data_IF_800193236787
#
_entry.id   IF_800193236787
#
_cell.length_a   1.000
_cell.length_b   1.000
_cell.length_c   1.000
_cell.angle_alpha   90.00
_cell.angle_beta   90.00
_cell.angle_gamma   90.00
#
_symmetry.space_group_name_H-M   'P 1'
#
loop_
_entity.id
_entity.type
_entity.pdbx_description
1 polymer ?
#
# COMPACT_ATOMS: atom_id res chain seq x y z
N UNK A 1 21.90 -23.53 -53.37
CA UNK A 1 22.40 -24.68 -52.66
C UNK A 1 22.81 -23.77 -51.30
N UNK A 2 22.22 -24.53 -50.21
CA UNK A 2 22.72 -24.35 -48.86
C UNK A 2 22.86 -23.07 -48.07
N UNK A 3 22.17 -22.65 -46.82
CA UNK A 3 21.09 -23.63 -45.90
C UNK A 3 22.47 -22.82 -44.75
N UNK A 4 21.71 -21.85 -43.77
CA UNK A 4 22.03 -21.48 -42.43
C UNK A 4 20.89 -21.87 -41.83
N UNK A 5 20.50 -23.01 -41.51
CA UNK A 5 19.57 -23.12 -40.46
C UNK A 5 20.04 -23.24 -38.84
N UNK A 6 19.03 -22.08 -38.45
CA UNK A 6 18.91 -21.66 -37.07
C UNK A 6 19.02 -22.55 -36.38
N UNK A 7 19.62 -22.87 -35.60
CA UNK A 7 19.89 -23.91 -34.33
C UNK A 7 19.01 -23.46 -32.96
N UNK A 8 17.75 -23.60 -33.23
CA UNK A 8 16.75 -23.34 -32.02
C UNK A 8 16.61 -24.15 -30.89
N UNK A 9 17.34 -24.44 -30.33
CA UNK A 9 17.13 -25.78 -29.51
C UNK A 9 16.06 -25.27 -28.37
N UNK A 10 14.96 -25.58 -28.93
CA UNK A 10 13.73 -25.67 -28.30
C UNK A 10 14.31 -26.45 -26.59
N UNK A 11 14.26 -25.67 -25.56
CA UNK A 11 13.99 -26.16 -24.31
C UNK A 11 12.99 -27.02 -24.10
N UNK A 12 12.53 -28.24 -24.32
CA UNK A 12 11.24 -29.30 -24.62
C UNK A 12 11.33 -29.27 -22.89
N UNK A 13 10.57 -28.15 -22.29
CA UNK A 13 9.82 -28.21 -20.68
C UNK A 13 8.63 -29.25 -20.95
N UNK A 14 8.68 -30.30 -20.61
CA UNK A 14 6.84 -31.22 -20.14
C UNK A 14 6.25 -30.34 -19.55
N UNK A 15 5.08 -30.39 -20.62
CA UNK A 15 3.87 -30.03 -20.17
C UNK A 15 3.43 -30.89 -18.88
N UNK A 16 3.28 -29.75 -17.35
CA UNK A 16 2.99 -30.40 -16.29
C UNK A 16 1.24 -29.66 -16.40
N UNK A 17 0.13 -30.10 -16.23
CA UNK A 17 -1.31 -29.90 -16.26
C UNK A 17 -1.12 -28.15 -15.78
N UNK A 18 -2.48 -27.56 -15.62
CA UNK A 18 -2.58 -26.33 -14.91
C UNK A 18 -2.88 -26.18 -13.52
N UNK A 19 -2.79 -27.40 -13.06
CA UNK A 19 -2.71 -27.28 -11.30
C UNK A 19 -1.54 -27.89 -11.18
N UNK A 20 -0.46 -27.68 -11.69
CA UNK A 20 0.93 -28.65 -10.97
C UNK A 20 1.47 -27.63 -9.88
N UNK A 21 1.64 -27.77 -8.79
CA UNK A 21 2.13 -27.25 -7.88
C UNK A 21 3.53 -27.92 -7.67
N UNK A 22 4.77 -26.43 -7.47
CA UNK A 22 5.77 -26.68 -7.31
C UNK A 22 6.16 -27.05 -5.99
N UNK A 23 6.39 -27.91 -5.23
CA UNK A 23 7.21 -28.49 -4.30
C UNK A 23 8.89 -27.55 -3.61
N UNK A 24 9.17 -26.57 -3.43
CA UNK A 24 10.20 -25.70 -3.21
C UNK A 24 10.95 -26.30 -1.53
N UNK A 25 11.71 -27.13 -1.72
CA UNK A 25 12.38 -27.48 0.13
C UNK A 25 13.19 -26.09 0.51
N UNK A 26 13.63 -26.82 1.68
CA UNK A 26 14.34 -25.52 2.36
C UNK A 26 14.81 -24.71 2.40
N UNK A 27 14.86 -23.72 2.62
CA UNK A 27 15.59 -22.20 2.35
C UNK A 27 16.19 -21.57 3.69
N UNK A 28 17.60 -21.01 3.13
CA UNK A 28 18.11 -20.78 4.31
C UNK A 28 18.40 -19.04 3.88
N UNK A 29 17.69 -17.69 4.79
CA UNK A 29 18.37 -16.57 4.17
C UNK A 29 18.95 -16.10 5.26
N UNK A 30 20.54 -15.52 4.77
CA UNK A 30 21.32 -14.58 5.37
C UNK A 30 20.37 -13.00 5.75
N UNK A 31 20.84 -11.96 6.70
CA UNK A 31 20.36 -11.05 5.95
C UNK A 31 21.22 -10.47 4.46
N UNK A 32 20.14 -9.20 4.32
CA UNK A 32 20.56 -9.10 2.96
C UNK A 32 21.81 -8.24 2.62
N UNK A 33 22.82 -8.79 2.29
CA UNK A 33 24.19 -8.06 2.13
C UNK A 33 24.31 -7.15 1.37
N UNK A 34 23.15 -6.74 0.10
CA UNK A 34 23.54 -5.76 -0.91
C UNK A 34 22.57 -4.81 -0.36
N UNK A 35 21.49 -4.55 1.00
CA UNK A 35 20.55 -3.48 1.67
C UNK A 35 21.56 -2.95 2.66
N UNK A 36 21.04 -1.79 2.88
CA UNK A 36 21.83 -0.57 4.07
C UNK A 36 21.92 -1.27 4.91
N UNK A 37 23.22 -0.77 5.59
CA UNK A 37 23.24 -1.28 7.50
C UNK A 37 22.21 -0.91 8.29
N UNK A 38 21.42 -0.41 8.09
CA UNK A 38 20.40 -0.01 8.88
C UNK A 38 19.31 -1.31 8.46
N UNK A 39 18.85 -1.86 7.59
CA UNK A 39 18.04 -2.58 7.24
C UNK A 39 18.91 -3.89 7.33
N UNK A 40 20.07 -4.17 7.24
CA UNK A 40 20.77 -5.35 7.99
C UNK A 40 20.42 -5.71 8.82
N UNK A 41 20.93 -4.31 9.98
CA UNK A 41 21.06 -4.94 11.54
C UNK A 41 19.49 -5.32 11.60
N UNK A 42 18.61 -4.76 10.88
CA UNK A 42 17.08 -4.60 11.62
C UNK A 42 16.78 -5.92 11.11
N UNK A 43 17.34 -6.85 10.17
CA UNK A 43 17.11 -8.05 9.73
C UNK A 43 17.54 -9.10 10.52
N UNK A 44 18.83 -8.51 11.12
CA UNK A 44 19.53 -9.24 11.64
C UNK A 44 18.92 -9.79 13.12
N UNK A 45 18.60 -9.00 13.76
CA UNK A 45 18.09 -8.84 15.23
C UNK A 45 16.53 -9.50 14.67
N UNK A 46 15.72 -9.21 14.09
CA UNK A 46 14.66 -9.79 13.76
C UNK A 46 14.63 -11.77 14.13
N UNK A 47 13.72 -12.21 14.41
CA UNK A 47 13.93 -13.99 14.77
C UNK A 47 13.37 -14.00 13.61
N UNK A 48 13.42 -15.43 13.15
CA UNK A 48 13.07 -16.32 11.79
C UNK A 48 11.25 -16.00 12.10
N UNK A 49 10.75 -15.80 11.63
CA UNK A 49 9.23 -15.51 11.10
C UNK A 49 8.45 -16.65 11.65
N UNK A 50 7.66 -16.14 12.66
CA UNK A 50 6.51 -17.74 13.51
C UNK A 50 5.61 -17.81 12.70
N UNK A 51 5.48 -18.47 11.27
CA UNK A 51 4.83 -18.81 9.95
C UNK A 51 3.64 -19.59 11.02
N UNK A 52 3.50 -20.65 11.94
CA UNK A 52 2.67 -21.52 12.48
C UNK A 52 2.02 -20.88 13.26
N UNK A 53 2.64 -20.16 14.15
CA UNK A 53 1.79 -19.73 15.31
C UNK A 53 0.53 -18.51 14.45
N UNK A 54 0.86 -17.43 13.32
CA UNK A 54 0.46 -16.80 12.64
C UNK A 54 -0.57 -17.14 11.43
N UNK A 55 -0.74 -18.21 10.84
CA UNK A 55 -1.66 -18.78 10.38
C UNK A 55 -2.37 -19.33 11.24
N UNK A 56 -2.19 -19.75 12.52
CA UNK A 56 -3.21 -20.14 13.60
C UNK A 56 -4.17 -19.05 13.92
N UNK A 57 -3.95 -17.17 13.89
CA UNK A 57 -4.68 -16.30 14.16
C UNK A 57 -5.44 -16.17 13.11
N UNK A 58 -6.82 -16.78 13.76
CA UNK A 58 -8.09 -16.87 12.74
C UNK A 58 -9.70 -16.03 13.34
N UNK A 59 -9.36 -14.55 13.62
CA UNK A 59 -10.74 -13.85 14.40
C UNK A 59 -12.07 -14.39 13.42
N UNK A 60 -12.60 -14.98 14.07
CA UNK A 60 -13.79 -15.42 12.94
C UNK A 60 -15.43 -14.54 13.92
N UNK A 61 -15.33 -13.74 14.79
CA UNK A 61 -16.04 -13.00 15.45
C UNK A 61 -15.88 -11.35 15.28
N UNK A 62 -17.32 -10.84 15.18
CA UNK A 62 -16.96 -9.30 15.44
C UNK A 62 -16.38 -8.90 16.73
N UNK A 63 -16.42 -9.51 17.71
CA UNK A 63 -16.04 -9.52 18.87
C UNK A 63 -14.09 -9.72 18.81
N UNK A 64 -13.87 -10.78 18.72
CA UNK A 64 -12.59 -11.36 18.17
C UNK A 64 -11.81 -10.48 17.22
N UNK A 65 -12.55 -9.63 16.50
CA UNK A 65 -11.86 -8.96 15.10
C UNK A 65 -11.78 -7.60 16.21
N UNK A 66 -12.59 -6.79 16.84
CA UNK A 66 -12.55 -5.65 17.90
C UNK A 66 -11.58 -6.32 18.88
N UNK A 67 -11.02 -7.15 19.24
CA UNK A 67 -10.35 -7.14 20.44
C UNK A 67 -8.90 -7.33 19.78
N UNK A 68 -9.13 -7.90 18.59
CA UNK A 68 -7.16 -8.16 17.78
C UNK A 68 -7.46 -6.36 17.52
N UNK A 69 -8.06 -5.80 16.77
CA UNK A 69 -8.06 -4.45 16.87
C UNK A 69 -7.51 -3.62 17.88
N UNK A 70 -8.33 -3.75 19.19
CA UNK A 70 -7.77 -2.76 19.78
C UNK A 70 -6.25 -3.32 20.29
N UNK A 71 -5.59 -4.41 20.07
CA UNK A 71 -4.22 -5.25 20.29
C UNK A 71 -3.30 -4.30 19.54
N UNK A 72 -3.35 -4.12 18.22
CA UNK A 72 -2.94 -3.27 17.55
C UNK A 72 -2.80 -1.80 17.73
N UNK A 73 -3.72 -1.47 18.14
CA UNK A 73 -4.03 0.26 18.51
C UNK A 73 -3.74 0.37 20.48
N UNK A 74 -3.06 -0.81 20.89
CA UNK A 74 -2.78 -0.59 22.70
C UNK A 74 -1.97 0.31 22.68
N UNK A 75 -1.00 0.56 21.97
CA UNK A 75 0.69 1.42 22.06
C UNK A 75 -0.09 2.71 21.65
N UNK A 76 -0.37 3.70 22.87
CA UNK A 76 -0.90 5.22 22.65
C UNK A 76 0.05 6.07 21.30
N UNK A 77 -0.33 6.61 20.23
CA UNK A 77 -0.25 7.25 19.04
C UNK A 77 0.07 8.96 20.00
N UNK A 78 1.45 9.31 19.80
CA UNK A 78 1.70 10.52 20.51
C UNK A 78 1.36 11.14 19.18
N UNK A 79 0.50 12.60 18.94
CA UNK A 79 -0.28 13.18 17.71
C UNK A 79 1.36 14.46 18.44
N UNK A 80 1.68 14.71 18.72
CA UNK A 80 2.29 15.86 19.46
C UNK A 80 4.21 15.69 19.65
N UNK A 81 3.47 14.58 19.75
CA UNK A 81 5.63 14.15 19.55
C UNK A 81 6.07 13.77 18.04
N UNK A 82 5.27 12.85 17.44
CA UNK A 82 4.95 13.24 16.17
C UNK A 82 4.92 14.30 15.21
N UNK A 83 4.10 15.14 15.56
CA UNK A 83 4.08 16.32 14.87
C UNK A 83 5.32 17.46 15.14
N UNK A 84 6.17 17.72 16.22
CA UNK A 84 7.39 18.33 16.70
C UNK A 84 8.30 17.34 16.16
N UNK A 85 8.70 16.09 16.26
CA UNK A 85 9.46 15.12 15.58
C UNK A 85 9.99 15.62 14.11
N UNK A 86 8.41 15.61 13.34
CA UNK A 86 8.71 15.72 12.03
C UNK A 86 8.67 17.04 11.20
N UNK A 87 8.37 18.17 12.33
CA UNK A 87 8.05 19.21 12.01
C UNK A 87 7.14 19.79 11.31
N UNK A 88 5.55 19.62 11.35
CA UNK A 88 4.54 19.48 10.95
C UNK A 88 3.76 20.03 12.16
N UNK A 89 1.94 20.67 11.56
CA UNK A 89 1.19 20.37 12.94
C UNK A 89 0.37 18.89 12.33
N UNK A 90 -0.52 18.86 13.40
CA UNK A 90 -1.41 17.34 13.22
C UNK A 90 -2.94 18.11 13.69
N UNK A 91 -4.25 18.45 13.34
CA UNK A 91 -5.23 18.88 13.68
C UNK A 91 -6.76 17.43 13.58
N UNK A 92 -6.95 17.45 14.42
CA UNK A 92 -8.21 16.44 13.94
C UNK A 92 -9.37 17.24 13.11
N UNK A 93 -9.75 16.40 12.07
CA UNK A 93 -11.11 17.53 11.60
C UNK A 93 -12.55 16.42 11.08
N UNK A 94 -13.18 16.73 10.41
CA UNK A 94 -14.23 16.01 9.74
C UNK A 94 -14.42 16.62 8.05
N UNK A 95 -14.63 16.14 7.08
CA UNK A 95 -15.03 15.88 6.01
C UNK A 95 -15.75 15.33 5.10
N UNK A 96 -17.02 15.59 4.85
CA UNK A 96 -18.08 15.09 4.65
C UNK A 96 -18.67 13.70 5.45
N UNK A 97 -18.71 14.68 6.76
CA UNK A 97 -18.90 13.35 8.12
C UNK A 97 -18.42 12.14 8.02
N UNK A 98 -16.95 12.04 7.50
CA UNK A 98 -15.57 11.63 7.63
C UNK A 98 -14.62 11.83 8.63
N UNK A 99 -14.18 10.85 9.50
CA UNK A 99 -13.02 11.58 10.46
C UNK A 99 -11.86 11.59 9.42
N UNK A 100 -11.10 12.97 9.64
CA UNK A 100 -9.69 13.07 9.19
C UNK A 100 -8.47 13.93 9.93
N UNK A 101 -7.43 13.58 9.17
CA UNK A 101 -6.65 14.73 10.25
C UNK A 101 -5.77 15.47 9.48
N UNK A 102 -5.84 16.56 9.56
CA UNK A 102 -5.05 17.84 8.77
C UNK A 102 -3.76 17.74 9.29
N UNK A 103 -2.27 17.06 8.13
CA UNK A 103 -1.05 17.39 8.24
C UNK A 103 -0.29 18.28 7.18
N UNK A 104 0.08 19.71 7.94
CA UNK A 104 0.71 21.00 7.72
C UNK A 104 2.22 20.88 7.85
N UNK A 105 2.80 20.98 7.15
CA UNK A 105 4.39 21.32 7.49
C UNK A 105 4.81 22.69 8.33
N UNK A 106 5.32 22.52 8.74
CA UNK A 106 5.12 23.69 10.06
C UNK A 106 5.71 25.28 9.50
N UNK A 107 6.50 25.03 8.45
CA UNK A 107 6.69 26.20 7.41
C UNK A 107 5.91 26.63 6.51
N UNK A 108 4.14 26.16 6.40
CA UNK A 108 3.64 26.77 5.76
C UNK A 108 4.39 25.43 4.25
N UNK A 109 3.26 25.60 3.11
CA UNK A 109 3.44 24.65 1.71
C UNK A 109 4.73 25.49 1.35
N UNK A 110 5.61 24.31 0.91
CA UNK A 110 7.10 24.63 -0.27
C UNK A 110 6.25 24.66 -1.06
N UNK A 111 6.71 26.40 -1.66
CA UNK A 111 6.29 26.21 -3.30
C UNK A 111 6.87 25.54 -4.13
N UNK A 112 6.46 24.94 -5.06
CA UNK A 112 5.44 25.00 -5.72
C UNK A 112 4.29 24.91 -5.43
N UNK A 113 4.21 23.83 -4.51
CA UNK A 113 3.26 23.01 -4.11
C UNK A 113 1.73 24.05 -2.89
N UNK A 114 1.86 25.38 -3.07
CA UNK A 114 1.37 26.20 -2.38
C UNK A 114 -0.27 25.57 -2.33
N UNK A 115 -0.65 24.88 -3.76
CA UNK A 115 -2.11 24.63 -4.26
C UNK A 115 -2.54 23.48 -4.06
N UNK A 116 -1.29 22.91 -3.93
CA UNK A 116 -1.50 21.10 -3.79
C UNK A 116 -1.57 20.44 -2.18
N UNK A 117 -2.28 19.07 -2.31
CA UNK A 117 -2.73 18.47 -1.21
C UNK A 117 -2.38 17.00 -1.65
N UNK A 118 -2.41 16.37 -0.65
CA UNK A 118 -2.03 14.98 -0.73
C UNK A 118 -3.33 14.25 0.59
N UNK A 119 -4.21 13.53 -0.35
CA UNK A 119 -5.19 12.23 0.66
C UNK A 119 -4.28 11.63 0.73
N UNK A 120 -3.95 11.05 2.29
CA UNK A 120 -3.14 9.98 2.30
C UNK A 120 -4.45 8.91 3.22
N UNK A 121 -4.40 7.75 2.76
CA UNK A 121 -5.11 6.48 2.88
C UNK A 121 -3.69 5.39 3.46
N UNK A 122 -4.70 5.43 5.03
CA UNK A 122 -3.95 4.50 5.80
C UNK A 122 -4.07 2.73 5.56
N UNK A 123 -2.75 1.97 5.94
CA UNK A 123 -2.51 0.84 5.91
C UNK A 123 -3.44 0.26 6.99
N UNK A 124 -3.25 -1.30 7.25
CA UNK A 124 -3.45 -1.88 7.86
C UNK A 124 -4.89 -3.42 7.58
N UNK A 125 -4.56 -4.00 6.34
CA UNK A 125 -5.82 -4.78 5.83
C UNK A 125 -7.44 -4.41 6.29
N UNK A 126 -7.24 -3.01 6.22
CA UNK A 126 -8.53 -3.05 5.80
C UNK A 126 -9.34 -3.09 7.57
N UNK A 127 -8.90 -3.61 8.43
CA UNK A 127 -9.54 -3.36 9.75
C UNK A 127 -8.60 -3.08 10.73
N UNK A 128 -7.39 -2.78 10.68
CA UNK A 128 -6.51 -1.97 11.71
C UNK A 128 -6.33 -0.56 11.15
N UNK A 129 -5.49 0.13 12.15
CA UNK A 129 -4.79 1.61 11.75
C UNK A 129 -5.76 2.74 12.24
N UNK A 130 -6.89 2.59 12.28
CA UNK A 130 -8.03 3.68 12.02
C UNK A 130 -7.47 4.71 13.74
N UNK A 131 -8.21 5.54 13.72
CA UNK A 131 -8.13 6.87 14.90
C UNK A 131 -6.86 7.57 14.85
N UNK A 132 -5.91 7.36 15.93
CA UNK A 132 -4.85 8.63 15.76
C UNK A 132 -3.55 7.57 14.66
N UNK A 133 -4.08 6.41 14.55
CA UNK A 133 -2.59 5.59 14.10
C UNK A 133 -2.82 6.10 12.32
N UNK A 134 -3.97 6.68 12.00
CA UNK A 134 -4.46 7.08 10.90
C UNK A 134 -3.17 8.05 9.93
N UNK A 135 -2.50 9.28 10.71
CA UNK A 135 -1.88 9.97 10.40
C UNK A 135 0.13 9.22 10.27
N UNK A 136 0.13 7.96 10.06
CA UNK A 136 1.80 7.63 10.69
C UNK A 136 2.69 7.90 9.25
N UNK A 137 2.28 8.05 8.06
CA UNK A 137 2.85 7.84 7.02
C UNK A 137 2.46 9.07 6.28
N UNK A 138 1.41 10.06 6.88
CA UNK A 138 0.96 11.15 6.02
C UNK A 138 2.02 12.52 6.53
N UNK A 139 2.15 12.10 7.84
CA UNK A 139 3.32 13.13 8.38
C UNK A 139 4.69 13.03 7.67
N UNK A 140 5.43 11.81 7.42
CA UNK A 140 6.73 11.98 6.52
C UNK A 140 6.49 12.51 5.51
N UNK A 141 5.46 12.16 4.32
CA UNK A 141 5.11 12.52 3.32
C UNK A 141 4.68 14.16 3.15
N UNK A 142 4.01 14.64 3.88
CA UNK A 142 4.15 16.13 4.06
C UNK A 142 5.40 16.63 4.90
N UNK A 143 5.63 16.60 5.44
CA UNK A 143 7.32 16.69 5.84
C UNK A 143 8.63 16.91 4.58
N UNK A 144 8.44 16.07 4.01
CA UNK A 144 9.24 15.73 2.81
C UNK A 144 9.02 16.11 1.95
N UNK A 145 7.68 16.13 1.49
CA UNK A 145 7.51 16.68 -0.16
C UNK A 145 6.76 18.09 -0.17
N UNK A 146 6.58 18.91 1.39
CA UNK A 146 6.52 19.98 1.87
C UNK A 146 4.82 20.65 1.13
N UNK A 147 4.08 19.35 0.88
CA UNK A 147 2.82 19.49 0.15
C UNK A 147 1.75 19.00 1.55
N UNK A 148 0.59 20.19 2.33
CA UNK A 148 0.00 19.45 3.12
C UNK A 148 -0.86 18.18 2.68
N UNK A 149 -0.92 17.42 3.70
CA UNK A 149 -2.15 16.21 3.96
C UNK A 149 -3.12 16.05 4.26
N UNK A 150 -3.84 15.49 3.97
CA UNK A 150 -5.12 14.39 4.74
C UNK A 150 -5.40 13.44 4.67
N UNK A 151 -5.17 12.92 6.29
CA UNK A 151 -5.23 11.63 6.42
C UNK A 151 -6.57 11.00 6.43
N UNK A 152 -7.36 10.33 6.10
CA UNK A 152 -8.62 9.88 6.05
C UNK A 152 -8.45 8.32 7.50
N UNK A 153 -9.39 8.24 8.20
CA UNK A 153 -9.71 8.03 8.85
C UNK A 153 -11.01 7.08 8.78
N UNK A 154 -10.81 6.44 7.46
CA UNK A 154 -12.15 5.70 6.90
C UNK A 154 -12.91 4.72 7.50
N UNK A 155 -14.34 4.41 7.34
CA UNK A 155 -14.81 3.39 8.08
C UNK A 155 -14.38 1.99 7.83
N UNK A 156 -14.62 0.88 8.93
CA UNK A 156 -13.94 -0.12 8.68
C UNK A 156 -14.77 -1.46 8.84
N UNK A 157 -14.41 -2.74 8.56
CA UNK A 157 -15.13 -3.55 9.18
C UNK A 157 -14.37 -4.05 10.87
N UNK A 158 -15.30 -4.42 11.50
CA UNK A 158 -16.29 -5.55 11.39
C UNK A 158 -18.05 -4.56 11.18
N UNK A 159 -17.81 -3.82 11.73
CA UNK A 159 -18.97 -2.71 11.60
C UNK A 159 -19.48 -1.46 10.77
N UNK A 160 -18.49 -1.72 9.85
CA UNK A 160 -18.45 -1.20 8.43
C UNK A 160 -17.46 -1.36 7.05
N UNK A 161 -18.06 -3.15 6.45
CA UNK A 161 -17.17 -3.65 5.46
C UNK A 161 -17.40 -3.16 4.00
N UNK A 162 -16.89 -3.36 3.48
CA UNK A 162 -17.09 -2.80 1.77
C UNK A 162 -18.50 -2.58 1.58
N UNK A 163 -18.87 -1.40 0.89
CA UNK A 163 -18.17 -0.23 0.17
C UNK A 163 -17.47 0.61 1.34
N UNK A 164 -18.22 0.77 2.53
CA UNK A 164 -17.62 2.12 3.24
C UNK A 164 -16.57 2.20 3.54
N UNK A 165 -15.86 2.25 2.88
CA UNK A 165 -14.53 2.83 3.07
C UNK A 165 -14.24 3.62 1.38
N UNK A 166 -14.62 2.79 0.43
CA UNK A 166 -14.64 3.62 -0.68
C UNK A 166 -15.69 4.27 -0.68
N UNK A 167 -16.60 4.19 -0.18
CA UNK A 167 -17.53 5.49 -0.05
C UNK A 167 -17.23 7.01 0.95
N UNK A 168 -16.52 6.41 1.61
CA UNK A 168 -15.54 7.73 2.31
C UNK A 168 -14.67 8.08 1.99
N UNK A 169 -13.67 7.47 1.26
CA UNK A 169 -12.84 7.59 -0.24
C UNK A 169 -14.08 9.18 -1.52
N UNK A 170 -14.76 8.65 -2.02
CA UNK A 170 -15.36 9.09 -2.81
C UNK A 170 -16.10 10.34 -2.06
N UNK A 171 -16.35 10.62 -0.53
CA UNK A 171 -16.85 11.90 -0.27
C UNK A 171 -15.92 12.99 -0.18
N UNK A 172 -14.89 12.03 0.51
CA UNK A 172 -13.73 13.38 0.99
C UNK A 172 -13.07 13.81 -0.26
N UNK A 173 -13.26 13.26 -0.96
CA UNK A 173 -12.43 13.49 -2.80
C UNK A 173 -13.77 14.24 -3.41
N UNK A 174 -14.55 14.53 -3.36
CA UNK A 174 -15.80 15.45 -3.67
C UNK A 174 -15.46 16.40 -3.15
N UNK A 175 -15.25 16.51 -1.49
CA UNK A 175 -15.23 17.89 -1.19
C UNK A 175 -13.84 18.49 -1.52
N UNK A 176 -12.54 17.94 -1.43
CA UNK A 176 -11.58 18.54 -2.13
C UNK A 176 -11.37 18.93 -3.28
N UNK A 177 -12.00 18.72 -4.49
CA UNK A 177 -12.75 18.87 -5.49
C UNK A 177 -13.49 20.47 -5.94
N UNK A 178 -13.72 20.40 -4.52
CA UNK A 178 -14.76 22.10 -4.45
C UNK A 178 -13.57 23.42 -4.24
N UNK A 179 -12.12 22.88 -3.70
CA UNK A 179 -11.17 23.62 -3.15
C UNK A 179 -9.90 23.35 -4.39
N UNK A 180 -9.74 22.69 -5.16
CA UNK A 180 -8.54 21.80 -5.28
C UNK A 180 -9.26 21.38 -6.79
N UNK A 181 -7.64 21.71 -7.76
CA UNK A 181 -7.69 21.37 -8.83
C UNK A 181 -8.13 19.43 -9.09
N UNK A 182 -8.22 18.77 -9.79
CA UNK A 182 -7.89 17.49 -9.34
C UNK A 182 -6.50 17.06 -9.99
N UNK A 183 -5.52 17.89 -10.96
CA UNK A 183 -4.11 17.93 -10.86
C UNK A 183 -3.74 18.54 -10.11
N UNK A 184 -4.17 18.96 -8.82
CA UNK A 184 -3.21 19.59 -7.29
C UNK A 184 -3.34 18.99 -6.45
N UNK A 185 -4.17 17.06 -6.68
CA UNK A 185 -4.08 16.30 -5.82
C UNK A 185 -3.80 15.44 -5.87
N UNK A 186 -3.10 14.40 -5.12
CA UNK A 186 -2.25 13.32 -4.96
C UNK A 186 -2.88 12.92 -4.08
N UNK A 187 -3.39 11.36 -4.27
CA UNK A 187 -4.25 10.62 -3.32
C UNK A 187 -2.98 8.93 -3.19
N UNK A 188 -2.75 8.88 -2.37
CA UNK A 188 -2.10 7.27 -1.58
C UNK A 188 -2.02 7.13 -0.17
N UNK A 189 -1.35 5.16 -0.37
CA UNK A 189 -1.54 5.16 0.56
C UNK A 189 -0.44 3.76 0.71
N UNK A 190 -0.66 3.22 1.88
CA UNK A 190 0.50 1.29 1.62
C UNK A 190 -0.55 0.78 2.13
N UNK A 191 -0.32 -0.83 1.54
CA UNK A 191 -1.05 -1.60 2.52
C UNK A 191 -2.27 -1.57 1.72
N UNK A 192 -3.37 -1.99 2.66
CA UNK A 192 -4.72 -2.06 2.22
C UNK A 192 -5.02 -0.16 1.70
N UNK A 193 -4.12 0.48 2.46
CA UNK A 193 -4.77 2.07 1.47
C UNK A 193 -4.50 2.01 0.82
N UNK A 194 -3.45 1.55 -0.38
CA UNK A 194 -2.78 1.71 -1.95
C UNK A 194 -3.42 0.62 -1.80
N UNK A 195 -4.24 -0.13 -2.05
CA UNK A 195 -5.30 -1.23 -2.13
C UNK A 195 -6.25 -0.31 -2.45
N UNK A 196 -7.45 0.36 -1.67
CA UNK A 196 -8.24 1.80 -1.39
C UNK A 196 -7.59 2.28 -2.20
N UNK A 197 -6.83 2.94 -2.72
CA UNK A 197 -6.70 4.07 -3.36
C UNK A 197 -6.67 3.67 -4.88
N UNK A 198 -6.05 2.65 -5.46
CA UNK A 198 -6.35 1.85 -6.58
C UNK A 198 -7.99 1.69 -6.96
N UNK A 199 -8.98 1.61 -5.77
CA UNK A 199 -10.27 0.96 -5.86
C UNK A 199 -10.91 2.51 -5.71
N UNK A 200 -10.52 3.76 -4.97
CA UNK A 200 -11.18 4.69 -5.11
C UNK A 200 -11.04 5.38 -6.68
N UNK A 201 -9.69 5.35 -7.33
CA UNK A 201 -9.81 5.71 -8.49
C UNK A 201 -10.90 5.19 -9.74
N UNK A 202 -11.17 3.73 -9.16
CA UNK A 202 -11.59 2.72 -10.23
C UNK A 202 -13.68 3.28 -10.06
N UNK A 203 -13.25 3.61 -8.59
CA UNK A 203 -15.09 4.26 -8.61
C UNK A 203 -15.16 5.80 -9.15
N UNK A 204 -14.37 6.33 -9.01
CA UNK A 204 -14.35 7.98 -9.73
C UNK A 204 -14.36 8.01 -11.14
N UNK A 205 -13.96 6.92 -12.11
CA UNK A 205 -14.14 7.22 -13.37
C UNK A 205 -15.43 6.11 -13.09
N UNK A 206 -15.91 5.47 -12.80
CA UNK A 206 -17.23 4.73 -12.99
C UNK A 206 -18.65 6.01 -12.54
N UNK A 207 -18.05 6.98 -11.98
CA UNK A 207 -18.95 8.04 -11.68
C UNK A 207 -19.05 9.12 -12.53
N UNK A 208 -17.92 9.25 -13.42
CA UNK A 208 -17.42 10.24 -13.70
C UNK A 208 -16.43 11.43 -13.01
N UNK A 209 -16.37 11.30 -12.01
CA UNK A 209 -15.28 12.22 -11.55
C UNK A 209 -13.92 12.08 -12.16
N UNK A 210 -13.44 13.74 -12.36
CA UNK A 210 -11.89 13.51 -12.52
C UNK A 210 -11.17 12.91 -12.01
N UNK A 211 -10.04 12.20 -11.95
CA UNK A 211 -8.87 11.69 -11.35
C UNK A 211 -7.92 12.59 -10.61
N UNK A 212 -7.26 12.09 -9.76
CA UNK A 212 -6.37 13.26 -9.10
C UNK A 212 -5.14 13.18 -10.70
N UNK A 213 -4.07 14.03 -9.69
CA UNK A 213 -3.26 14.36 -10.81
C UNK A 213 -1.97 13.46 -10.47
N UNK A 214 -1.75 12.32 -9.14
CA UNK A 214 -0.55 11.82 -8.85
C UNK A 214 -1.17 10.57 -7.76
N UNK A 215 -0.75 9.41 -8.38
CA UNK A 215 -0.72 8.25 -7.00
C UNK A 215 0.39 7.77 -6.05
N UNK A 216 0.37 7.79 -5.24
CA UNK A 216 1.36 6.60 -4.62
C UNK A 216 0.81 5.53 -4.02
N UNK A 217 1.83 4.25 -4.00
CA UNK A 217 1.05 2.96 -3.54
C UNK A 217 2.37 1.94 -3.38
N UNK A 218 2.27 2.50 -2.19
CA UNK A 218 3.24 1.26 -1.00
C UNK A 218 2.93 0.09 -0.72
N UNK A 219 3.03 -0.87 -1.29
CA UNK A 219 3.23 -2.46 -1.50
C UNK A 219 1.46 -2.75 -1.07
N UNK A 220 0.75 -2.61 -2.33
CA UNK A 220 -0.63 -2.55 -2.35
C UNK A 220 -1.10 -3.06 -2.04
N UNK A 221 -1.68 -3.72 -1.46
CA UNK A 221 -2.90 -5.18 -1.19
C UNK A 221 -3.87 -4.98 -2.14
N UNK A 222 -3.49 -5.29 -3.41
CA UNK A 222 -4.54 -4.71 -4.54
C UNK A 222 -4.98 -6.07 -5.11
N UNK A 223 -4.80 -7.24 -4.82
CA UNK A 223 -4.96 -9.13 -5.10
C UNK A 223 -5.74 -9.35 -3.70
N UNK A 224 -6.94 -9.74 -3.08
CA UNK A 224 -7.15 -9.84 -1.78
C UNK A 224 -7.30 -11.35 -2.10
N UNK A 225 -7.18 -12.13 -3.08
CA UNK A 225 -7.12 -13.16 -3.21
C UNK A 225 -5.65 -14.11 -3.24
N UNK A 226 -5.85 -15.24 -3.07
CA UNK A 226 -4.54 -16.39 -2.97
C UNK A 226 -3.91 -16.51 -4.77
N UNK A 227 -3.44 -15.56 -5.08
CA UNK A 227 -2.99 -15.48 -6.72
C UNK A 227 -2.02 -15.04 -6.85
N UNK A 228 -1.34 -14.71 -5.97
CA UNK A 228 0.02 -13.76 -6.47
C UNK A 228 1.57 -14.29 -5.93
N UNK A 229 2.50 -14.87 -6.59
CA UNK A 229 3.51 -15.64 -6.24
C UNK A 229 4.63 -15.43 -5.02
N UNK A 230 4.18 -14.33 -4.99
CA UNK A 230 4.85 -13.23 -3.31
C UNK A 230 4.54 -14.03 -2.32
N UNK A 231 2.73 -14.02 -2.47
CA UNK A 231 2.22 -14.81 -1.35
C UNK A 231 2.79 -16.48 -0.59
N UNK A 232 3.07 -16.90 -1.72
CA UNK A 232 3.81 -18.79 -1.43
C UNK A 232 5.62 -17.75 -1.58
N UNK A 233 6.58 -17.42 -2.42
CA UNK A 233 7.39 -17.30 -2.61
C UNK A 233 7.94 -16.44 -1.20
N UNK A 234 7.51 -15.73 -0.84
CA UNK A 234 7.77 -14.61 0.84
C UNK A 234 6.78 -15.14 1.47
N UNK A 235 6.28 -16.07 1.56
CA UNK A 235 5.91 -16.73 2.94
C UNK A 235 6.61 -17.04 3.95
N UNK A 236 6.81 -16.79 5.56
CA UNK A 236 7.78 -16.86 5.67
C UNK A 236 9.27 -16.26 5.99
N UNK A 237 9.16 -15.72 5.13
CA UNK A 237 10.66 -14.59 4.64
C UNK A 237 10.06 -12.86 5.02
N UNK A 238 8.77 -12.83 4.39
CA UNK A 238 8.58 -11.34 4.74
C UNK A 238 8.05 -11.12 6.84
N UNK A 239 8.88 -10.57 7.81
CA UNK A 239 8.40 -10.37 8.26
C UNK A 239 7.61 -9.92 9.22
N UNK A 240 6.50 -9.15 8.40
CA UNK A 240 5.80 -8.13 9.20
C UNK A 240 4.64 -8.75 8.76
N UNK A 241 4.11 -9.21 7.45
CA UNK A 241 2.73 -10.20 6.90
C UNK A 241 3.20 -11.67 7.51
N UNK A 242 3.85 -12.21 6.91
CA UNK A 242 4.56 -13.38 7.29
C UNK A 242 4.16 -14.33 6.75
N UNK A 243 2.19 -14.49 6.92
CA UNK A 243 2.25 -15.30 6.08
C UNK A 243 0.52 -14.99 5.40
N UNK A 244 0.02 -15.61 4.31
CA UNK A 244 -1.27 -14.86 3.83
C UNK A 244 -2.27 -15.75 4.67
N UNK A 245 -2.20 -17.13 4.86
CA UNK A 245 -3.22 -17.92 5.74
C UNK A 245 -3.37 -17.61 6.79
N UNK A 246 -4.36 -17.41 7.59
CA UNK A 246 -5.04 -16.85 8.90
C UNK A 246 -5.29 -15.78 8.94
N UNK A 247 -4.67 -14.48 9.29
CA UNK A 247 -5.49 -13.66 10.07
C UNK A 247 -5.75 -12.43 8.22
N UNK A 248 -4.61 -12.59 7.86
CA UNK A 248 -4.99 -11.79 6.64
C UNK A 248 -5.89 -12.22 5.73
N UNK A 249 -5.82 -13.48 5.09
CA UNK A 249 -7.22 -14.20 4.62
C UNK A 249 -8.58 -14.27 4.76
N UNK A 250 -8.56 -14.09 6.61
CA UNK A 250 -9.88 -13.49 7.27
C UNK A 250 -10.01 -12.28 7.15
N UNK A 251 -9.44 -11.13 7.33
CA UNK A 251 -9.56 -9.93 6.94
C UNK A 251 -10.57 -9.54 5.35
N UNK A 252 -9.41 -10.05 4.53
CA UNK A 252 -9.62 -10.06 3.00
C UNK A 252 -11.72 -10.65 2.95
N UNK A 253 -11.78 -11.74 3.94
CA UNK A 253 -12.51 -12.26 3.80
C UNK A 253 -14.43 -10.75 4.67
N UNK A 254 -13.43 -10.85 6.01
CA UNK A 254 -14.09 -9.44 6.38
C UNK A 254 -14.68 -8.27 5.74
N UNK A 255 -13.49 -7.77 5.07
CA UNK A 255 -13.70 -6.73 4.02
C UNK A 255 -14.63 -6.76 3.11
N UNK A 256 -14.02 -7.92 2.61
CA UNK A 256 -15.43 -8.26 1.31
C UNK A 256 -16.79 -8.16 1.63
N UNK A 257 -17.65 -8.90 3.00
CA UNK A 257 -18.65 -9.59 3.34
C UNK A 257 -19.14 -10.12 2.50
N UNK A 258 -20.08 -9.52 1.50
CA UNK A 258 -20.76 -10.69 0.18
C UNK A 258 -20.14 -10.38 -0.54
N UNK A 259 -18.99 -9.96 -1.29
CA UNK A 259 -18.91 -9.29 -2.30
C UNK A 259 -17.56 -10.46 -2.77
N UNK A 260 -17.42 -11.21 -3.77
CA UNK A 260 -16.48 -11.91 -4.40
C UNK A 260 -15.00 -10.87 -4.54
N UNK A 261 -14.02 -11.90 -3.88
CA UNK A 261 -12.49 -11.34 -3.54
C UNK A 261 -11.66 -10.53 -4.89
N UNK A 262 -12.50 -10.95 -6.27
CA UNK A 262 -11.89 -10.63 -7.55
C UNK A 262 -12.83 -9.36 -7.73
N UNK A 263 -13.48 -8.69 -7.31
CA UNK A 263 -14.64 -7.58 -7.73
C UNK A 263 -13.22 -6.42 -7.48
N UNK A 264 -13.63 -5.68 -8.63
CA UNK A 264 -13.04 -4.33 -8.84
C UNK A 264 -12.11 -3.32 -7.62
N UNK A 265 -13.75 -3.66 -7.16
CA UNK A 265 -13.40 -2.58 -6.11
C UNK A 265 -12.74 -3.50 -4.48
N UNK A 266 -12.78 -4.28 -4.60
CA UNK A 266 -12.23 -5.88 -3.23
C UNK A 266 -10.72 -5.82 -3.83
N UNK A 267 -10.62 -6.13 -4.85
CA UNK A 267 -8.93 -6.54 -5.36
C UNK A 267 -9.12 -5.69 -6.83
N UNK A 268 -8.46 -3.98 -7.11
CA UNK A 268 -8.33 -3.05 -7.84
C UNK A 268 -7.33 -3.73 -8.90
N UNK A 269 -6.50 -5.06 -8.84
CA UNK A 269 -5.83 -5.34 -9.98
C UNK A 269 -6.33 -5.76 -11.08
N UNK A 270 -7.66 -6.39 -10.59
CA UNK A 270 -8.88 -6.63 -11.42
C UNK A 270 -9.65 -5.86 -12.67
N UNK A 271 -9.46 -4.47 -12.09
CA UNK A 271 -10.00 -3.35 -12.76
C UNK A 271 -9.30 -3.30 -14.18
N UNK A 272 -9.83 -1.63 -14.68
CA UNK A 272 -9.32 -0.80 -16.12
C UNK A 272 -8.85 0.16 -15.84
N UNK A 273 -7.59 -0.29 -15.91
CA UNK A 273 -6.25 0.85 -15.81
C UNK A 273 -6.18 1.76 -16.71
N UNK A 274 -6.63 2.53 -17.81
CA UNK A 274 -6.94 3.06 -18.88
C UNK A 274 -7.13 4.63 -18.46
N UNK A 275 -6.47 5.39 -18.16
CA UNK A 275 -6.59 6.89 -18.05
C UNK A 275 -6.32 7.15 -16.35
N UNK A 276 -5.96 6.16 -16.03
CA UNK A 276 -5.19 6.51 -14.33
C UNK A 276 -4.21 7.48 -14.69
N UNK A 277 -4.08 8.10 -13.15
CA UNK A 277 -2.72 9.00 -13.01
C UNK A 277 -1.82 8.42 -13.10
N UNK A 278 -0.29 9.59 -13.44
CA UNK A 278 0.68 8.62 -12.82
C UNK A 278 0.87 8.31 -11.13
N UNK A 279 1.59 7.27 -11.61
CA UNK A 279 1.69 6.67 -10.13
C UNK A 279 3.26 6.29 -9.56
N UNK A 280 3.87 6.67 -8.43
CA UNK A 280 4.61 6.13 -8.03
C UNK A 280 4.68 4.39 -6.99
N UNK A 281 5.19 3.59 -7.00
CA UNK A 281 5.24 2.28 -6.58
C UNK A 281 6.25 1.76 -5.84
N UNK A 282 6.07 1.32 -4.47
CA UNK A 282 7.33 1.16 -4.03
C UNK A 282 7.26 -0.30 -2.74
N UNK A 283 7.90 -1.65 -2.89
CA UNK A 283 8.07 -2.58 -2.22
C UNK A 283 9.32 -3.20 -2.36
N UNK A 284 9.45 -4.45 -1.86
CA UNK A 284 10.76 -4.92 -1.55
C UNK A 284 10.96 -6.50 -2.08
N UNK A 285 12.16 -6.70 -2.30
CA UNK A 285 12.45 -8.45 -2.22
C UNK A 285 12.14 -9.75 -1.60
N UNK A 286 11.59 -8.94 -0.36
CA UNK A 286 11.21 -10.30 0.27
C UNK A 286 9.25 -9.91 1.10
N UNK A 287 9.05 -8.59 0.29
CA UNK A 287 7.37 -8.13 0.45
C UNK A 287 6.76 -9.02 -0.29
N UNK A 288 5.80 -9.35 0.72
CA UNK A 288 4.79 -10.92 0.40
C UNK A 288 3.73 -10.27 -0.68
N UNK A 289 3.92 -8.69 -0.67
CA UNK A 289 3.11 -7.92 -1.61
C UNK A 289 3.79 -7.98 -3.07
N UNK A 290 4.83 -7.89 -3.47
CA UNK A 290 5.92 -7.42 -4.35
C UNK A 290 5.30 -8.02 -5.68
N UNK A 291 4.22 -9.52 -5.88
CA UNK A 291 3.70 -9.30 -6.73
C UNK A 291 2.53 -8.63 -7.38
N UNK A 292 1.84 -8.36 -6.39
CA UNK A 292 0.40 -7.26 -6.44
C UNK A 292 0.86 -6.27 -7.01
N UNK A 293 2.31 -5.61 -6.07
CA UNK A 293 2.71 -4.23 -6.65
C UNK A 293 3.14 -4.51 -7.97
N UNK A 294 3.89 -5.56 -8.69
CA UNK A 294 4.36 -5.57 -9.89
C UNK A 294 3.27 -5.77 -11.13
N UNK A 295 2.17 -6.50 -10.38
CA UNK A 295 1.29 -6.81 -10.92
C UNK A 295 0.05 -5.56 -11.74
N UNK A 296 -0.17 -4.21 -10.65
CA UNK A 296 -0.92 -3.61 -10.98
C UNK A 296 0.35 -2.15 -12.02
N UNK A 297 1.42 -2.21 -11.24
CA UNK A 297 2.87 -1.55 -12.20
C UNK A 297 2.60 -1.98 -13.60
N UNK A 298 2.63 -3.16 -14.07
CA UNK A 298 2.64 -3.66 -15.31
C UNK A 298 1.06 -3.66 -16.26
N UNK A 299 0.07 -3.49 -15.15
CA UNK A 299 -1.03 -2.74 -15.96
C UNK A 299 -1.35 -1.58 -16.03
N UNK A 300 -0.62 -0.61 -15.16
CA UNK A 300 -0.86 0.71 -15.28
C UNK A 300 0.06 1.27 -16.59
N UNK A 301 1.07 0.21 -17.13
CA UNK A 301 2.22 0.76 -17.77
C UNK A 301 1.74 -0.06 -19.37
N UNK A 302 1.03 -1.27 -19.28
CA UNK A 302 0.28 -1.41 -20.73
C UNK A 302 -1.02 -0.56 -21.25
N UNK A 303 -1.73 0.05 -19.54
CA UNK A 303 -2.95 0.97 -20.32
C UNK A 303 -1.95 2.48 -20.27
N UNK A 304 -0.88 2.56 -20.91
CA UNK A 304 -0.07 3.46 -21.51
C UNK A 304 0.40 4.75 -19.73
N UNK A 305 -0.07 4.24 -19.13
CA UNK A 305 0.33 4.94 -17.66
C UNK A 305 1.60 5.21 -17.34
N UNK A 306 1.89 6.72 -16.88
CA UNK A 306 3.28 6.82 -16.26
C UNK A 306 3.19 5.86 -14.39
N UNK A 307 4.45 4.87 -14.69
CA UNK A 307 4.35 4.39 -13.34
C UNK A 307 5.88 4.29 -13.08
N UNK A 308 6.24 4.54 -12.22
CA UNK A 308 7.79 3.99 -11.60
C UNK A 308 7.72 3.12 -10.72
N UNK A 309 8.00 2.01 -10.75
CA UNK A 309 8.37 0.86 -9.58
C UNK A 309 9.79 1.17 -9.09
N UNK A 310 10.05 0.93 -7.67
CA UNK A 310 10.59 1.01 -7.07
C UNK A 310 10.62 -0.40 -6.48
N UNK A 311 11.66 -1.04 -6.39
CA UNK A 311 12.56 -2.41 -5.91
C UNK A 311 13.12 -2.25 -5.04
N UNK A 312 13.63 -2.22 -3.30
CA UNK A 312 14.30 -2.21 -2.65
C UNK A 312 14.76 -3.62 -2.71
N UNK A 313 16.08 -4.30 -2.49
CA UNK A 313 17.05 -5.22 -1.61
C UNK A 313 16.43 -5.59 -0.06
N UNK A 314 15.19 -6.39 0.31
CA UNK A 314 15.38 -6.80 1.66
C UNK A 314 14.27 -6.28 2.30
N UNK A 315 13.59 -5.45 2.14
CA UNK A 315 12.31 -5.07 2.41
C UNK A 315 11.61 -5.41 2.91
N UNK A 316 10.63 -5.88 3.64
CA UNK A 316 9.23 -6.73 3.24
C UNK A 316 8.12 -6.01 3.23
N UNK A 317 7.36 -6.15 3.54
CA UNK A 317 5.69 -5.23 3.35
C UNK A 317 5.53 -3.93 4.50
N UNK A 318 5.71 -3.07 3.55
CA UNK A 318 5.79 -1.86 4.43
C UNK A 318 6.87 -1.69 5.05
N UNK A 319 8.32 -1.83 5.38
CA UNK A 319 9.53 -1.80 6.16
C UNK A 319 10.24 -0.72 5.97
N UNK A 320 10.04 0.10 4.34
CA UNK A 320 10.56 1.25 4.27
C UNK A 320 9.79 2.72 5.35
N UNK A 321 8.62 2.40 5.73
CA UNK A 321 7.96 3.02 6.59
C UNK A 321 7.99 3.53 7.84
N UNK A 322 8.48 1.83 8.35
CA UNK A 322 8.67 1.63 9.87
C UNK A 322 10.15 1.80 10.23
N UNK A 323 11.00 1.44 9.30
CA UNK A 323 12.72 1.80 9.65
C UNK A 323 12.92 3.22 9.37
N UNK A 324 12.71 3.73 10.37
CA UNK A 324 12.42 5.73 10.18
C UNK A 324 14.18 6.15 10.46
N UNK A 325 14.29 6.89 9.46
CA UNK A 325 15.90 7.03 9.06
C UNK A 325 16.92 6.17 8.38
N UNK A 326 15.93 5.40 8.10
CA UNK A 326 16.97 4.62 6.97
C UNK A 326 17.56 4.85 5.60
N UNK A 327 18.54 4.50 4.73
CA UNK A 327 18.49 4.85 4.01
C UNK A 327 17.16 5.01 2.63
N UNK A 328 16.82 3.71 2.89
CA UNK A 328 15.56 3.29 2.23
C UNK A 328 14.36 3.74 2.22
N UNK A 329 14.16 4.46 4.10
CA UNK A 329 13.04 5.39 4.43
C UNK A 329 13.49 6.45 3.49
N UNK A 330 14.78 6.97 3.63
CA UNK A 330 14.81 8.36 3.07
C UNK A 330 14.88 8.79 1.02
N UNK A 331 14.86 7.79 0.95
CA UNK A 331 14.98 7.32 -0.68
C UNK A 331 13.77 7.21 -1.46
N UNK A 332 13.13 6.07 -0.57
CA UNK A 332 11.30 6.25 -1.07
C UNK A 332 10.57 7.83 -0.70
N UNK A 333 10.63 8.23 0.29
CA UNK A 333 9.64 9.73 0.47
C UNK A 333 10.63 10.93 -0.63
N UNK A 334 11.50 10.87 -0.10
CA UNK A 334 12.44 11.79 -1.15
C UNK A 334 12.54 11.67 -2.83
N UNK A 335 12.09 10.14 -3.21
CA UNK A 335 11.81 10.10 -4.65
C UNK A 335 10.27 10.35 -5.06
N UNK A 336 9.34 9.88 -3.99
CA UNK A 336 8.26 10.31 -4.00
C UNK A 336 7.57 11.76 -3.78
N UNK A 337 8.37 12.74 -2.98
CA UNK A 337 8.51 14.45 -3.48
C UNK A 337 8.97 14.40 -4.71
N UNK A 338 9.87 14.09 -4.73
CA UNK A 338 10.33 14.15 -6.58
C UNK A 338 9.28 13.82 -7.85
N UNK A 339 8.70 12.81 -7.38
CA UNK A 339 7.43 11.96 -8.58
C UNK A 339 6.29 13.21 -8.46
N UNK A 340 5.69 13.85 -6.94
CA UNK A 340 5.05 14.66 -6.88
C UNK A 340 5.03 16.26 -7.67
N UNK A 341 5.86 16.48 -7.24
CA UNK A 341 6.68 18.06 -7.93
C UNK A 341 6.49 18.01 -9.49
N UNK A 342 7.05 16.85 -10.00
CA UNK A 342 7.16 16.82 -11.44
C UNK A 342 5.31 16.67 -12.01
N UNK A 343 4.38 15.88 -11.26
CA UNK A 343 3.22 15.27 -11.68
C UNK A 343 1.99 15.78 -11.51
N UNK A 344 2.28 16.72 -9.77
CA UNK A 344 0.84 17.67 -9.63
C UNK A 344 1.11 19.18 -10.28
N UNK A 345 0.23 19.41 -10.88
CA UNK A 345 -0.30 20.79 -11.79
C UNK A 345 -1.56 21.81 -10.96
#
# INVERSE_FOLDING_TARGET
MRGMLAVLGLLAFGAQGEDAIWEIGPRSLAPPAGASAALREAVAQTPTPALVERASVQPRTAKEWRALAASFAAAPVDLDAMATAAGVSIEADTIADVAVYRVMPAAGPKSPHEEHIFLYVHGGAYVFGGGPAAVSEAVVISAMSGIPSVAIDYRMPPDHPFPAAVDDMEAVYRELLETHRPSSIAIGGTSAGGGLTLAAVHRFKAVSLPVPGALYLGTPWADLTDASDSLHTNEGIDRILVTYDGMLASAAKLYAGEAELTHALISPVYGDFTGFPPTYLVTGTRDMLLSDTARVHRKLRVAGVVADLNVYEGLSHAEYAFLVGSPEYQQTYGELAQFLAEHLR
#
